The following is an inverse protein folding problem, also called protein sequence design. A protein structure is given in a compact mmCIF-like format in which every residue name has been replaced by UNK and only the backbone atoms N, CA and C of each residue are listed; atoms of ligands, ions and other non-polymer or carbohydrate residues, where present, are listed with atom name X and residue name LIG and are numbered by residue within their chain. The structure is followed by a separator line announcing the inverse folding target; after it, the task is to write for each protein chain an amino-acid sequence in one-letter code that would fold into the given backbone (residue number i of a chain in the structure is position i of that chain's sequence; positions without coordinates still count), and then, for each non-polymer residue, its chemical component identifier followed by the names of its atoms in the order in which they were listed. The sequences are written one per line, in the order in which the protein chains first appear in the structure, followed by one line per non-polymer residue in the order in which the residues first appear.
data_IF_425725043535
#
_entry.id   IF_425725043535
#
_cell.length_a   1.000
_cell.length_b   1.000
_cell.length_c   1.000
_cell.angle_alpha   90.00
_cell.angle_beta   90.00
_cell.angle_gamma   90.00
#
_symmetry.space_group_name_H-M   'P 1'
#
loop_
_entity.id
_entity.type
_entity.pdbx_description
1 polymer ?
#
# COMPACT_ATOMS: atom_id res chain seq x y z
N UNK A 1 -19.90 -13.23 -9.00
CA UNK A 1 -18.89 -13.10 -8.32
C UNK A 1 -18.08 -11.94 -9.07
N UNK A 2 -17.66 -11.14 -7.58
CA UNK A 2 -17.00 -9.73 -8.25
C UNK A 2 -15.37 -9.89 -7.75
N UNK A 3 -14.61 -9.17 -8.30
CA UNK A 3 -13.42 -9.01 -8.07
C UNK A 3 -13.21 -7.61 -7.24
N UNK A 4 -12.38 -7.32 -6.31
CA UNK A 4 -12.43 -5.91 -5.99
C UNK A 4 -11.08 -5.65 -5.83
N UNK A 5 -10.78 -3.93 -6.27
CA UNK A 5 -9.72 -4.07 -6.41
C UNK A 5 -9.36 -2.70 -5.63
N UNK A 6 -8.32 -2.11 -4.73
CA UNK A 6 -8.19 -0.90 -3.81
C UNK A 6 -7.13 -0.47 -4.46
N UNK A 7 -6.93 1.08 -4.75
CA UNK A 7 -5.79 1.57 -5.19
C UNK A 7 -5.21 2.33 -4.21
N UNK A 8 -4.16 2.30 -3.57
CA UNK A 8 -3.37 3.11 -2.53
C UNK A 8 -2.36 3.84 -3.18
N UNK A 9 -2.21 5.04 -2.46
CA UNK A 9 -0.89 5.52 -2.64
C UNK A 9 -0.45 5.80 -1.32
N UNK A 10 0.64 5.25 -1.17
CA UNK A 10 1.53 4.83 0.22
C UNK A 10 2.95 5.42 0.36
N UNK A 11 3.50 6.05 1.44
CA UNK A 11 5.01 6.05 1.71
C UNK A 11 5.49 4.77 2.63
N UNK A 12 6.65 4.35 2.38
CA UNK A 12 7.40 3.37 2.98
C UNK A 12 8.09 4.29 4.00
N UNK A 13 8.01 4.98 4.07
CA UNK A 13 8.41 6.24 5.80
C UNK A 13 7.35 6.90 6.23
N UNK A 14 7.64 7.08 7.69
CA UNK A 14 7.14 7.86 8.40
C UNK A 14 7.16 9.09 8.22
N UNK A 15 6.07 10.23 7.83
CA UNK A 15 6.16 11.44 7.19
C UNK A 15 5.68 12.35 8.42
N UNK A 16 5.18 11.87 9.15
CA UNK A 16 4.68 12.44 10.84
C UNK A 16 4.07 11.16 11.41
N UNK A 17 4.42 11.47 13.09
CA UNK A 17 4.17 11.05 13.65
C UNK A 17 3.00 10.05 13.66
N UNK A 18 2.41 8.89 13.39
CA UNK A 18 1.66 8.36 14.09
C UNK A 18 0.71 7.83 12.50
N UNK A 19 1.56 8.26 11.32
CA UNK A 19 0.85 8.31 10.01
C UNK A 19 1.00 6.46 9.76
N UNK A 20 -0.07 6.37 8.75
CA UNK A 20 0.53 4.73 8.41
C UNK A 20 1.36 4.14 7.06
N UNK A 21 2.31 3.76 7.23
CA UNK A 21 3.01 3.18 6.33
C UNK A 21 2.62 1.91 5.18
N UNK A 22 3.44 1.50 4.01
CA UNK A 22 3.05 0.50 3.46
C UNK A 22 2.79 -1.11 4.37
N UNK A 23 3.50 -0.98 5.54
CA UNK A 23 3.80 -2.08 5.94
C UNK A 23 2.37 -1.90 6.56
N UNK A 24 1.54 -1.17 7.43
CA UNK A 24 0.45 -0.81 8.16
C UNK A 24 -0.86 -1.73 7.14
N UNK A 25 -0.81 -1.07 5.88
CA UNK A 25 -1.76 -0.91 5.12
C UNK A 25 -1.73 -2.79 4.29
N UNK A 26 -0.74 -3.20 4.22
CA UNK A 26 -0.83 -4.40 3.84
C UNK A 26 -1.20 -5.76 4.56
N UNK A 27 -0.99 -5.12 6.39
CA UNK A 27 -1.22 -6.15 6.97
C UNK A 27 -2.76 -5.73 7.43
N UNK A 28 -3.52 -4.59 7.27
CA UNK A 28 -4.87 -4.34 7.03
C UNK A 28 -5.66 -5.10 6.20
N UNK A 29 -5.61 -5.01 5.17
CA UNK A 29 -6.21 -5.42 4.27
C UNK A 29 -5.54 -6.56 4.27
N UNK A 30 -4.55 -7.16 4.02
CA UNK A 30 -4.34 -8.91 4.31
C UNK A 30 -5.18 -9.77 5.68
N UNK A 31 -5.20 -8.96 6.54
CA UNK A 31 -6.51 -9.42 7.00
C UNK A 31 -8.02 -9.83 6.64
N UNK A 32 -8.21 -8.86 5.67
CA UNK A 32 -9.52 -8.80 4.78
C UNK A 32 -9.53 -9.50 3.67
N UNK A 33 -8.48 -10.19 3.09
CA UNK A 33 -8.82 -10.85 2.38
C UNK A 33 -7.75 -10.00 0.94
N UNK A 34 -7.26 -9.15 0.80
CA UNK A 34 -6.32 -8.65 0.32
C UNK A 34 -5.27 -8.63 -0.14
N UNK A 35 -4.40 -8.79 -1.39
CA UNK A 35 -3.53 -9.08 -1.53
C UNK A 35 -3.13 -8.37 -2.81
N UNK A 36 -1.49 -7.74 -2.87
CA UNK A 36 -0.98 -7.07 -3.25
C UNK A 36 -0.67 -7.18 -4.71
N UNK A 37 -1.05 -7.10 -5.61
CA UNK A 37 -1.05 -7.41 -7.29
C UNK A 37 0.07 -6.42 -7.92
N UNK A 38 0.13 -5.90 -7.75
CA UNK A 38 0.97 -4.49 -8.21
C UNK A 38 1.71 -3.32 -7.38
N UNK A 39 2.90 -3.13 -7.48
CA UNK A 39 3.49 -1.70 -7.03
C UNK A 39 4.00 -0.96 -7.95
N UNK A 40 3.91 -0.04 -7.42
CA UNK A 40 5.19 1.14 -8.86
C UNK A 40 5.31 2.47 -7.74
N UNK A 41 6.07 2.12 -7.96
CA UNK A 41 7.38 3.47 -6.85
C UNK A 41 6.81 4.71 -8.07
N UNK A 42 6.82 5.96 -6.94
CA UNK A 42 6.53 7.10 -8.65
C UNK A 42 7.24 7.93 -7.97
N UNK A 43 7.82 8.08 -6.58
CA UNK A 43 8.47 9.21 -6.14
C UNK A 43 9.41 8.41 -5.22
N UNK A 44 11.07 9.50 -4.95
CA UNK A 44 12.09 8.62 -4.10
C UNK A 44 12.16 10.09 -3.69
N UNK A 45 12.33 9.90 -2.09
CA UNK A 45 12.62 11.23 -1.26
C UNK A 45 14.50 10.76 -0.97
N UNK A 46 14.82 12.33 -1.01
CA UNK A 46 16.59 12.79 -0.85
C UNK A 46 16.93 11.96 0.43
N UNK A 47 15.92 11.92 1.69
CA UNK A 47 16.71 11.42 3.08
C UNK A 47 16.57 9.67 2.86
N UNK A 48 15.91 9.44 1.73
CA UNK A 48 15.40 8.01 1.77
C UNK A 48 13.73 7.74 1.65
N UNK A 49 13.06 6.18 1.33
CA UNK A 49 12.06 5.97 1.56
C UNK A 49 11.64 6.72 0.18
N UNK A 50 10.34 5.51 -0.18
CA UNK A 50 9.48 6.35 -1.44
C UNK A 50 8.01 6.32 -1.14
N UNK A 51 7.42 6.92 -2.61
CA UNK A 51 6.12 7.03 -2.35
C UNK A 51 5.72 6.05 -3.56
N UNK A 52 4.46 5.20 -3.18
CA UNK A 52 4.32 4.02 -4.23
C UNK A 52 2.99 3.95 -4.11
N UNK A 53 2.47 3.95 -5.72
CA UNK A 53 1.19 2.56 -6.07
C UNK A 53 0.90 1.74 -6.04
N UNK A 54 -0.29 0.81 -5.03
CA UNK A 54 -0.09 -0.21 -4.65
C UNK A 54 -1.78 -0.52 -4.95
N UNK A 55 -1.58 -1.69 -6.13
CA UNK A 55 -2.71 -2.44 -6.18
C UNK A 55 -3.08 -3.57 -5.28
N UNK A 56 -4.15 -3.55 -4.75
CA UNK A 56 -4.42 -4.75 -4.27
C UNK A 56 -6.09 -5.37 -4.56
N UNK A 57 -5.85 -6.76 -4.54
CA UNK A 57 -7.05 -7.34 -4.93
C UNK A 57 -7.71 -8.37 -3.62
N UNK A 58 -9.24 -8.35 -4.19
CA UNK A 58 -9.40 -9.28 -3.06
C UNK A 58 -10.27 -10.21 -3.66
N UNK A 59 -9.69 -11.49 -3.27
CA UNK A 59 -10.55 -12.68 -3.96
C UNK A 59 -11.91 -13.20 -3.77
N UNK A 60 -12.83 -13.70 -4.23
CA UNK A 60 -14.17 -14.07 -3.73
C UNK A 60 -14.32 -15.15 -3.03
#
# INVERSE_FOLDING_TARGET
RTFRFIKTEVADFESYAGCCQLKDIEAFLALRGFREVSRHKFAQRAQGGGYYDVVYQRHP
#
